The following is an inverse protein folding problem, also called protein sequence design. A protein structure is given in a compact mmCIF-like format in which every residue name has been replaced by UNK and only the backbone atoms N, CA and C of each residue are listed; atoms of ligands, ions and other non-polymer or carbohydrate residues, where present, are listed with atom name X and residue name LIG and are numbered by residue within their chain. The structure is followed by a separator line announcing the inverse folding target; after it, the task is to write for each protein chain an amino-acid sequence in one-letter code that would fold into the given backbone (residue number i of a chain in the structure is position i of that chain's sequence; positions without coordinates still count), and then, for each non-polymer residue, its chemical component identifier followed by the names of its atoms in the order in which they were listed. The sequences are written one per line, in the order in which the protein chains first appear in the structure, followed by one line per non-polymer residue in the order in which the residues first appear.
data_IF_578406451192
#
_entry.id   IF_578406451192
#
_cell.length_a   1.000
_cell.length_b   1.000
_cell.length_c   1.000
_cell.angle_alpha   90.00
_cell.angle_beta   90.00
_cell.angle_gamma   90.00
#
_symmetry.space_group_name_H-M   'P 1'
#
loop_
_entity.id
_entity.type
_entity.pdbx_description
1 polymer ?
#
# COMPACT_ATOMS: atom_id res chain seq x y z
N UNK A 1 1.19 10.98 -17.41
CA UNK A 1 2.30 11.00 -16.62
C UNK A 1 3.22 9.75 -16.54
N UNK A 2 2.57 8.89 -16.74
CA UNK A 2 3.43 7.52 -17.02
C UNK A 2 3.03 6.91 -17.95
N UNK A 3 3.77 6.14 -18.69
CA UNK A 3 3.42 5.09 -19.67
C UNK A 3 3.65 3.75 -19.56
N UNK A 4 3.03 2.93 -19.96
CA UNK A 4 3.54 1.39 -19.95
C UNK A 4 4.95 1.24 -19.73
N UNK A 5 5.75 1.77 -21.20
CA UNK A 5 6.94 1.59 -21.46
C UNK A 5 8.01 2.35 -20.25
N UNK A 6 7.32 3.63 -19.83
CA UNK A 6 8.25 3.93 -18.86
C UNK A 6 8.41 3.27 -17.27
N UNK A 7 6.77 2.31 -16.85
CA UNK A 7 6.63 1.67 -15.98
C UNK A 7 7.59 0.58 -15.69
N UNK A 8 7.80 0.01 -17.12
CA UNK A 8 8.94 -1.41 -17.03
C UNK A 8 10.23 -1.31 -17.25
N UNK A 9 10.42 0.26 -17.48
CA UNK A 9 11.75 0.53 -17.13
C UNK A 9 11.96 0.62 -16.02
N UNK A 10 11.06 1.27 -14.96
CA UNK A 10 11.24 1.74 -13.86
C UNK A 10 11.44 0.55 -12.76
N UNK A 11 10.40 -0.49 -13.14
CA UNK A 11 9.89 -1.78 -12.76
C UNK A 11 10.16 -3.10 -13.09
N UNK A 12 11.41 -3.23 -13.56
CA UNK A 12 11.70 -4.45 -14.82
C UNK A 12 11.36 -5.46 -13.95
N UNK A 13 11.38 -5.84 -12.67
CA UNK A 13 11.01 -7.23 -11.76
C UNK A 13 9.70 -7.41 -11.82
N UNK A 14 9.24 -6.14 -12.03
CA UNK A 14 7.50 -6.39 -11.79
C UNK A 14 6.26 -7.46 -12.41
N UNK A 15 6.17 -8.47 -11.49
CA UNK A 15 5.07 -9.18 -11.18
C UNK A 15 3.74 -9.36 -10.98
N UNK A 16 2.77 -10.35 -11.41
CA UNK A 16 1.43 -10.44 -10.92
C UNK A 16 1.25 -10.34 -9.57
N UNK A 17 1.16 -9.56 -8.69
CA UNK A 17 -0.22 -8.76 -9.32
C UNK A 17 -0.04 -7.46 -9.56
N UNK A 18 1.05 -6.41 -9.73
CA UNK A 18 2.01 -5.51 -9.79
C UNK A 18 2.09 -4.87 -11.38
N UNK A 19 0.35 -5.05 -12.06
CA UNK A 19 0.70 -4.51 -13.57
C UNK A 19 0.32 -3.51 -13.79
N UNK A 20 1.05 -2.34 -14.68
CA UNK A 20 0.63 -1.24 -15.10
C UNK A 20 -1.17 -1.08 -15.11
N UNK A 21 -1.82 -1.80 -15.79
CA UNK A 21 -3.33 -1.67 -15.99
C UNK A 21 -3.61 -1.65 -14.69
N UNK A 22 -3.49 -2.29 -13.46
CA UNK A 22 -3.89 -2.16 -12.13
C UNK A 22 -3.83 -0.92 -11.30
N UNK A 23 -2.30 -0.32 -11.58
CA UNK A 23 -2.09 0.51 -11.34
C UNK A 23 -2.91 2.12 -11.67
N UNK A 24 -2.86 1.88 -12.86
CA UNK A 24 -4.08 3.09 -13.65
C UNK A 24 -5.55 2.66 -13.30
N UNK A 25 -6.45 2.00 -12.93
CA UNK A 25 -7.23 0.88 -12.76
C UNK A 25 -7.51 1.59 -11.09
N UNK A 26 -6.70 1.31 -10.20
CA UNK A 26 -6.73 1.83 -8.66
C UNK A 26 -6.15 3.41 -8.78
N UNK A 27 -5.55 4.01 -9.37
CA UNK A 27 -5.60 5.64 -9.42
C UNK A 27 -7.20 6.19 -9.69
N UNK A 28 -7.97 5.55 -11.11
CA UNK A 28 -8.97 6.25 -11.72
C UNK A 28 -9.94 5.85 -10.30
N UNK A 29 -9.94 4.58 -9.92
CA UNK A 29 -10.98 4.22 -8.91
C UNK A 29 -10.90 5.61 -7.92
N UNK A 30 -9.79 5.42 -6.91
CA UNK A 30 -9.26 6.65 -5.80
C UNK A 30 -10.12 7.74 -6.13
N UNK A 31 -9.41 8.39 -7.06
CA UNK A 31 -9.70 9.48 -7.87
C UNK A 31 -11.24 10.19 -8.37
N UNK A 32 -11.99 8.56 -8.70
CA UNK A 32 -13.49 8.62 -8.93
C UNK A 32 -14.40 8.77 -7.74
N UNK A 33 -13.43 8.25 -6.64
CA UNK A 33 -14.60 8.34 -5.27
C UNK A 33 -13.66 9.65 -4.43
N UNK A 34 -12.80 9.81 -4.78
CA UNK A 34 -12.29 11.35 -4.15
C UNK A 34 -12.35 12.06 -4.92
N UNK A 35 -13.14 13.12 -5.38
CA UNK A 35 -12.99 14.07 -5.86
C UNK A 35 -12.35 15.44 -5.34
N UNK A 36 -11.98 15.40 -4.28
CA UNK A 36 -11.87 16.59 -3.57
C UNK A 36 -10.25 15.92 -2.63
N UNK A 37 -9.84 14.91 -2.85
CA UNK A 37 -8.72 14.93 -2.54
C UNK A 37 -8.15 13.80 -3.68
N UNK A 38 -7.66 14.06 -4.98
CA UNK A 38 -7.07 12.90 -5.68
C UNK A 38 -5.59 12.73 -5.87
N UNK A 39 -4.95 11.36 -5.99
CA UNK A 39 -3.87 11.44 -5.48
C UNK A 39 -3.12 11.97 -8.05
N UNK A 40 -2.04 12.23 -7.21
CA UNK A 40 -1.31 13.08 -8.63
C UNK A 40 -1.78 14.08 -9.51
N UNK A 41 -2.50 14.98 -8.81
CA UNK A 41 -3.53 15.60 -9.21
C UNK A 41 -2.77 17.31 -8.83
N UNK A 42 -1.52 17.55 -8.32
CA UNK A 42 -0.68 18.62 -8.66
C UNK A 42 -1.22 20.08 -9.50
N UNK A 43 -0.90 21.27 -8.85
CA UNK A 43 -1.84 22.08 -10.04
C UNK A 43 -0.36 22.41 -11.23
N UNK A 44 0.85 21.61 -11.60
CA UNK A 44 1.70 21.54 -12.29
C UNK A 44 1.97 20.35 -12.91
N UNK A 45 2.61 20.25 -14.24
CA UNK A 45 2.71 18.26 -14.75
C UNK A 45 4.04 17.85 -13.58
N UNK A 46 4.90 18.94 -13.43
CA UNK A 46 6.03 18.73 -12.37
C UNK A 46 5.85 18.53 -11.00
N UNK A 47 4.48 18.89 -10.54
CA UNK A 47 4.71 18.51 -9.07
C UNK A 47 3.73 17.03 -9.24
N UNK A 48 2.67 16.70 -10.23
CA UNK A 48 2.48 15.62 -10.54
C UNK A 48 3.37 14.55 -10.39
N UNK A 49 4.58 14.73 -11.15
CA UNK A 49 5.65 14.02 -11.75
C UNK A 49 6.17 13.27 -10.44
N UNK A 50 6.62 14.61 -9.82
CA UNK A 50 7.33 14.40 -8.53
C UNK A 50 6.37 13.46 -7.60
N UNK A 51 5.40 14.07 -7.01
CA UNK A 51 4.09 12.95 -6.45
C UNK A 51 4.64 11.63 -6.90
N UNK A 52 3.98 10.91 -8.14
CA UNK A 52 4.40 9.95 -9.14
C UNK A 52 5.61 9.29 -8.51
N UNK A 53 6.55 10.00 -8.54
CA UNK A 53 8.25 9.25 -8.88
C UNK A 53 8.47 9.07 -6.94
N UNK A 54 7.59 9.53 -5.84
CA UNK A 54 7.52 9.10 -4.44
C UNK A 54 6.80 8.23 -4.22
N UNK A 55 5.77 8.22 -4.87
CA UNK A 55 4.75 6.98 -4.40
C UNK A 55 5.32 5.39 -4.84
N UNK A 56 5.97 5.67 -6.41
CA UNK A 56 6.46 4.44 -7.02
C UNK A 56 8.26 4.32 -6.21
N UNK A 57 8.64 4.85 -6.07
CA UNK A 57 9.84 4.80 -5.27
C UNK A 57 10.42 4.30 -4.06
N UNK A 58 8.89 4.51 -2.75
CA UNK A 58 8.67 4.24 -2.08
C UNK A 58 7.99 2.25 -2.00
N UNK A 59 6.97 2.49 -2.46
CA UNK A 59 6.33 1.23 -3.30
C UNK A 59 6.93 0.14 -3.60
N UNK A 60 8.23 0.19 -4.46
CA UNK A 60 9.24 0.05 -4.67
C UNK A 60 10.23 -0.90 -3.72
N UNK A 61 10.29 0.09 -2.98
CA UNK A 61 11.44 -0.52 -1.65
C UNK A 61 10.39 -0.95 -0.82
N UNK A 62 9.12 -0.91 -0.65
CA UNK A 62 8.90 -2.10 -0.04
C UNK A 62 8.10 -3.53 -0.36
N UNK A 63 8.17 -3.53 -1.67
CA UNK A 63 7.35 -4.71 -2.37
C UNK A 63 8.60 -5.13 -3.23
N UNK A 64 10.03 -4.99 -2.91
CA UNK A 64 11.29 -5.74 -3.17
C UNK A 64 11.16 -5.59 -5.00
N UNK A 65 11.14 -4.59 -5.31
CA UNK A 65 11.16 -3.74 -7.08
C UNK A 65 9.91 -4.59 -7.57
N UNK A 66 8.39 -4.58 -6.55
CA UNK A 66 6.96 -5.30 -7.02
C UNK A 66 7.54 -6.97 -7.60
N UNK A 67 8.45 -7.05 -7.17
CA UNK A 67 8.70 -8.87 -7.18
C UNK A 67 7.76 -9.68 -6.14
N UNK A 68 7.85 -8.88 -4.10
CA UNK A 68 6.90 -9.75 -4.09
C UNK A 68 5.73 -9.40 -3.18
N UNK A 69 4.67 -9.59 -3.44
CA UNK A 69 3.01 -9.16 -3.24
C UNK A 69 3.12 -9.79 -1.61
N UNK A 70 3.47 -10.53 -0.99
CA UNK A 70 3.58 -11.20 0.29
C UNK A 70 4.89 -10.47 1.00
N UNK A 71 4.44 -10.66 1.72
CA UNK A 71 6.35 -10.60 3.34
C UNK A 71 6.69 -12.07 2.81
N UNK A 72 7.51 -12.04 3.03
CA UNK A 72 8.49 -13.16 2.83
C UNK A 72 8.67 -14.06 4.26
N UNK A 73 7.90 -15.25 3.59
CA UNK A 73 7.59 -16.50 4.69
C UNK A 73 8.35 -16.57 6.02
N UNK A 74 9.72 -16.44 5.69
CA UNK A 74 10.51 -16.80 6.86
C UNK A 74 10.63 -15.25 7.73
N UNK A 75 10.33 -14.05 7.34
CA UNK A 75 9.43 -13.09 8.33
C UNK A 75 8.27 -13.21 9.10
N UNK A 76 7.23 -13.70 8.53
CA UNK A 76 5.87 -13.89 8.82
C UNK A 76 6.11 -14.72 10.47
N UNK A 77 6.93 -16.23 9.72
CA UNK A 77 7.54 -17.00 11.27
C UNK A 77 8.46 -16.13 12.26
N UNK A 78 8.94 -14.89 11.61
CA UNK A 78 9.92 -14.32 12.95
C UNK A 78 9.19 -13.56 13.84
N UNK A 79 8.21 -12.46 13.33
CA UNK A 79 7.03 -11.70 14.00
C UNK A 79 5.93 -12.48 14.69
N UNK A 80 5.31 -13.76 14.21
CA UNK A 80 4.61 -14.28 14.92
C UNK A 80 5.39 -15.43 15.82
N UNK A 81 6.57 -14.94 16.18
CA UNK A 81 6.98 -16.13 17.25
C UNK A 81 6.46 -16.39 18.68
N UNK A 82 4.81 -15.85 18.57
CA UNK A 82 4.10 -16.08 19.79
C UNK A 82 2.91 -16.76 19.22
N UNK A 83 3.03 -17.22 18.31
CA UNK A 83 1.88 -18.21 17.86
C UNK A 83 2.40 -19.55 17.32
N UNK A 84 3.20 -20.24 18.29
CA UNK A 84 3.60 -21.58 17.56
C UNK A 84 3.24 -22.11 17.11
N UNK A 85 2.87 -22.98 15.75
CA UNK A 85 2.07 -23.60 14.92
C UNK A 85 2.55 -25.29 15.97
N UNK A 86 1.20 -25.64 16.66
CA UNK A 86 0.72 -26.69 16.45
C UNK A 86 -0.76 -27.16 16.28
N UNK A 87 -1.17 -27.62 14.91
CA UNK A 87 -2.64 -27.26 14.83
C UNK A 87 -3.41 -27.75 15.49
N UNK A 88 -4.08 -27.35 16.78
CA UNK A 88 -5.33 -27.49 17.04
C UNK A 88 -6.50 -26.95 16.37
N UNK A 89 -7.19 -27.21 15.97
CA UNK A 89 -8.80 -27.01 14.94
C UNK A 89 -9.27 -26.33 16.06
N UNK A 90 -9.28 -24.85 15.99
CA UNK A 90 -10.05 -23.85 17.62
C UNK A 90 -9.43 -24.47 19.30
N UNK A 91 -9.53 -23.52 19.68
CA UNK A 91 -9.25 -22.07 20.03
C UNK A 91 -8.34 -21.24 19.96
N UNK A 92 -8.15 -20.37 18.96
CA UNK A 92 -6.45 -19.42 18.95
C UNK A 92 -5.57 -20.04 17.89
N UNK A 93 -5.74 -20.44 16.73
CA UNK A 93 -4.72 -20.89 15.76
C UNK A 93 -5.57 -20.03 14.46
N UNK A 94 -5.50 -19.13 13.59
CA UNK A 94 -5.69 -18.44 12.63
C UNK A 94 -4.86 -18.87 11.88
N UNK A 95 -5.19 -19.25 10.07
CA UNK A 95 -4.63 -20.12 9.15
C UNK A 95 -3.42 -18.59 8.85
N UNK A 96 -2.48 -18.91 7.86
CA UNK A 96 -1.35 -17.62 8.09
C UNK A 96 -1.76 -17.19 6.75
N UNK A 97 -2.25 -17.22 5.81
CA UNK A 97 -3.01 -16.58 4.76
C UNK A 97 -4.15 -15.51 5.26
N UNK A 98 -4.90 -15.71 6.73
CA UNK A 98 -5.18 -14.93 7.08
C UNK A 98 -5.01 -14.34 8.12
N UNK A 99 -3.91 -14.31 8.19
CA UNK A 99 -3.08 -13.22 9.11
C UNK A 99 -2.94 -11.69 8.62
N UNK A 100 -3.00 -10.71 9.16
CA UNK A 100 -2.62 -9.09 8.57
C UNK A 100 -1.46 -8.74 8.29
N UNK A 101 -0.80 -9.89 7.84
CA UNK A 101 0.78 -9.39 7.60
C UNK A 101 0.79 -8.84 5.87
N UNK A 102 2.64 -8.29 6.03
CA UNK A 102 2.92 -7.43 4.67
C UNK A 102 2.07 -7.74 3.50
N UNK A 103 1.01 -7.63 2.49
CA UNK A 103 0.89 -7.34 1.50
C UNK A 103 1.09 -6.04 0.97
N UNK A 104 0.53 -6.53 -1.03
CA UNK A 104 0.39 -5.49 -1.88
C UNK A 104 1.33 -4.38 -1.79
N UNK A 105 1.27 -3.34 -2.99
CA UNK A 105 2.17 -2.52 -3.03
C UNK A 105 3.04 -1.63 -1.26
N UNK A 106 2.57 -1.43 -0.56
CA UNK A 106 2.68 -0.83 0.47
C UNK A 106 3.29 -1.71 1.76
N UNK A 107 3.48 -3.23 1.81
CA UNK A 107 3.23 -4.05 2.61
C UNK A 107 2.34 -4.36 3.78
N UNK A 108 1.06 -3.56 3.37
CA UNK A 108 0.14 -3.35 4.41
C UNK A 108 -0.02 -4.46 5.39
N UNK A 109 0.39 -4.12 6.43
CA UNK A 109 0.17 -4.80 7.76
C UNK A 109 -1.21 -4.19 9.04
N UNK A 110 -0.77 -5.20 9.43
CA UNK A 110 -2.29 -4.98 10.72
C UNK A 110 -3.39 -5.07 10.83
N UNK A 111 -4.31 -5.74 11.12
CA UNK A 111 -5.88 -5.76 10.77
C UNK A 111 -6.65 -4.43 11.05
N UNK A 112 -6.25 -3.54 11.93
CA UNK A 112 -6.41 -2.28 11.83
C UNK A 112 -6.55 -1.35 10.45
N UNK A 113 -5.08 -1.08 9.58
CA UNK A 113 -5.42 -0.78 8.36
C UNK A 113 -6.05 -1.92 7.01
N UNK A 114 -6.01 -2.79 7.44
CA UNK A 114 -6.91 -3.44 6.64
C UNK A 114 -8.02 -3.50 6.58
N UNK A 115 -9.01 -3.62 7.66
CA UNK A 115 -10.04 -2.47 7.94
C UNK A 115 -10.56 -1.35 7.33
N UNK A 116 -9.67 -0.64 7.99
CA UNK A 116 -9.82 1.07 7.08
C UNK A 116 -9.71 0.93 5.43
N UNK A 117 -8.68 0.68 5.12
CA UNK A 117 -7.95 0.44 3.33
C UNK A 117 -9.29 -0.43 3.38
N UNK A 118 -10.03 -1.70 3.36
CA UNK A 118 -10.52 -2.38 2.76
C UNK A 118 -12.38 -1.04 2.66
N UNK A 119 -12.56 -0.97 4.29
CA UNK A 119 -13.54 0.03 3.77
C UNK A 119 -13.35 1.34 2.94
N UNK A 120 -12.37 2.03 3.11
CA UNK A 120 -12.25 3.15 2.00
C UNK A 120 -12.09 2.20 0.59
N UNK A 121 -11.28 1.47 -0.01
CA UNK A 121 -11.02 0.88 -1.50
C UNK A 121 -12.51 0.43 -1.48
N UNK A 122 -13.49 -0.57 -0.69
CA UNK A 122 -14.38 -1.86 -1.54
C UNK A 122 -15.77 -1.19 -0.80
N UNK A 123 -15.70 -0.04 -0.20
CA UNK A 123 -17.07 0.38 0.65
C UNK A 123 -17.44 -0.10 2.01
N UNK A 124 -16.79 -1.51 2.22
CA UNK A 124 -16.92 -2.53 3.31
C UNK A 124 -16.00 -3.29 3.59
N UNK A 125 -15.47 -2.85 5.21
CA UNK A 125 -14.57 -2.97 6.17
C UNK A 125 -14.32 -4.28 5.83
N UNK A 126 -15.39 -5.10 5.67
CA UNK A 126 -14.79 -7.08 5.86
C UNK A 126 -14.58 -7.23 4.48
N UNK A 127 -14.20 -7.05 3.37
CA UNK A 127 -13.40 -7.74 2.31
C UNK A 127 -12.29 -7.83 2.67
N UNK A 128 -11.40 -7.51 2.92
CA UNK A 128 -10.05 -7.59 3.10
C UNK A 128 -9.76 -8.47 4.12
N UNK A 129 -11.22 -8.61 5.17
CA UNK A 129 -10.47 -8.88 6.74
C UNK A 129 -11.37 -10.88 6.27
N UNK A 130 -12.40 -10.81 5.44
CA UNK A 130 -12.57 -11.81 4.92
C UNK A 130 -11.89 -12.66 4.45
N UNK A 131 -11.11 -11.59 3.22
CA UNK A 131 -10.22 -12.26 2.37
C UNK A 131 -9.13 -11.61 2.18
N UNK A 132 -8.40 -11.16 3.51
CA UNK A 132 -6.88 -10.47 3.20
C UNK A 132 -5.73 -11.01 1.75
N UNK A 133 -5.96 -11.83 1.28
CA UNK A 133 -5.07 -12.43 0.30
C UNK A 133 -5.34 -11.25 -1.30
N UNK A 134 -6.43 -11.26 -1.04
CA UNK A 134 -7.05 -10.12 -2.31
C UNK A 134 -6.15 -8.96 -2.46
N UNK A 135 -5.28 -8.43 -1.40
CA UNK A 135 -4.19 -7.29 -1.29
C UNK A 135 -2.88 -7.76 -2.21
N UNK A 136 -3.00 -9.53 -1.96
CA UNK A 136 -1.65 -10.08 -3.11
C UNK A 136 -2.14 -10.69 -4.12
N UNK A 137 -3.46 -10.35 -4.86
CA UNK A 137 -3.89 -11.16 -5.92
C UNK A 137 -4.60 -10.59 -6.80
N UNK A 138 -5.23 -9.80 -6.68
CA UNK A 138 -6.18 -8.73 -6.81
C UNK A 138 -5.07 -7.15 -7.61
N UNK A 139 -4.96 -6.91 -8.95
CA UNK A 139 -4.25 -6.18 -8.97
C UNK A 139 -4.68 -4.96 -8.66
N UNK A 140 -5.77 -3.93 -9.08
CA UNK A 140 -5.99 -2.98 -8.27
C UNK A 140 -5.74 -2.91 -6.94
N UNK A 141 -6.28 -4.00 -6.12
CA UNK A 141 -6.37 -3.57 -4.78
C UNK A 141 -4.78 -3.77 -4.29
N UNK A 142 -3.92 -4.60 -4.94
CA UNK A 142 -2.80 -4.39 -4.48
C UNK A 142 -2.18 -2.87 -5.15
N UNK A 143 -2.14 -2.08 -5.84
CA UNK A 143 -2.19 -0.45 -5.90
C UNK A 143 -3.05 0.03 -4.96
N UNK A 144 -4.41 -0.37 -4.62
CA UNK A 144 -5.03 0.23 -4.00
C UNK A 144 -5.00 1.00 -2.30
N UNK A 145 -4.03 -0.10 -1.76
CA UNK A 145 -3.67 -0.14 -0.38
C UNK A 145 -2.48 0.66 -0.52
N UNK A 146 -2.16 0.65 -1.22
CA UNK A 146 -0.65 1.71 -1.77
C UNK A 146 -1.01 3.02 -1.54
N UNK A 147 -1.93 3.14 -2.21
CA UNK A 147 -2.62 4.75 -2.46
C UNK A 147 -3.52 4.93 -1.66
N UNK A 148 -4.35 4.38 -0.78
CA UNK A 148 -5.31 4.77 0.48
C UNK A 148 -4.04 5.00 1.22
N UNK A 149 -2.94 4.22 1.55
CA UNK A 149 -1.58 4.38 2.75
C UNK A 149 -1.32 5.86 2.44
N UNK A 150 -0.79 5.83 1.28
CA UNK A 150 0.09 7.35 0.85
C UNK A 150 -1.03 8.60 0.86
N UNK A 151 -2.50 8.26 1.02
CA UNK A 151 -2.92 9.41 1.18
C UNK A 151 -3.71 9.53 2.47
N UNK A 152 -4.10 8.72 3.30
CA UNK A 152 -4.48 8.89 4.54
C UNK A 152 -3.93 8.59 5.51
N UNK A 153 -2.70 7.49 5.84
CA UNK A 153 -2.20 7.31 6.61
C UNK A 153 -1.04 8.42 7.54
N UNK A 154 -1.30 9.03 8.95
CA UNK A 154 -0.42 10.11 9.49
C UNK A 154 0.19 9.05 10.60
N UNK A 155 1.17 9.26 10.73
CA UNK A 155 2.38 8.34 11.39
C UNK A 155 2.16 9.08 13.10
N UNK A 156 2.19 10.22 13.11
CA UNK A 156 1.57 11.05 14.34
C UNK A 156 0.06 11.83 14.66
N UNK A 157 -0.20 11.39 15.82
CA UNK A 157 -1.63 12.49 15.77
C UNK A 157 -1.58 13.32 16.56
N UNK A 158 -1.28 14.40 15.87
CA UNK A 158 -0.96 15.74 16.22
C UNK A 158 -1.04 16.34 15.26
N UNK A 159 -1.74 17.96 15.19
CA UNK A 159 -2.46 18.65 14.18
C UNK A 159 -1.52 19.19 13.61
N UNK A 160 -0.44 18.89 13.08
CA UNK A 160 0.93 19.46 12.06
C UNK A 160 0.85 18.23 11.35
N UNK A 161 0.46 16.95 11.76
CA UNK A 161 0.82 15.81 10.67
C UNK A 161 0.25 15.73 9.32
N UNK A 162 1.07 15.30 8.48
CA UNK A 162 0.84 15.11 7.05
C UNK A 162 0.89 13.73 6.90
N UNK A 163 0.16 13.50 5.38
CA UNK A 163 0.26 12.38 4.86
C UNK A 163 1.17 12.62 3.89
N UNK A 164 1.62 11.25 3.40
CA UNK A 164 2.70 11.06 2.21
C UNK A 164 2.24 12.13 1.35
N UNK A 165 1.30 12.22 0.61
CA UNK A 165 0.55 12.87 -0.17
C UNK A 165 0.52 14.53 -0.25
N UNK A 166 0.63 14.61 1.06
CA UNK A 166 0.71 16.17 1.64
C UNK A 166 1.70 16.40 1.85
N UNK A 167 2.49 15.88 2.37
CA UNK A 167 4.01 16.06 2.60
C UNK A 167 4.82 16.70 1.32
N UNK A 168 4.72 15.46 0.17
CA UNK A 168 5.04 15.87 -1.18
C UNK A 168 4.25 16.77 -1.85
N UNK A 169 3.19 17.35 -1.63
CA UNK A 169 2.42 18.26 -2.22
C UNK A 169 2.68 19.71 -2.19
N UNK A 170 3.05 19.25 -0.85
CA UNK A 170 3.00 21.06 0.27
C UNK A 170 4.40 21.85 0.03
N UNK A 171 4.83 20.89 0.85
CA UNK A 171 6.70 21.24 0.98
C UNK A 171 7.38 20.25 0.14
N UNK A 172 7.82 19.62 -1.16
CA UNK A 172 8.05 19.02 -1.85
C UNK A 172 9.63 18.15 -1.06
N UNK A 173 8.77 17.64 0.28
CA UNK A 173 9.60 16.56 1.17
C UNK A 173 9.20 15.70 1.07
N UNK A 174 10.22 14.39 0.50
CA UNK A 174 10.28 13.00 0.04
C UNK A 174 10.38 12.73 1.67
N UNK A 175 11.42 13.23 2.53
CA UNK A 175 11.81 12.75 3.50
C UNK A 175 10.40 12.67 4.83
N UNK A 176 9.24 13.37 4.27
CA UNK A 176 8.58 13.30 5.23
C UNK A 176 7.29 11.89 4.53
N UNK A 177 7.65 11.52 3.55
CA UNK A 177 7.20 10.46 3.27
C UNK A 177 7.92 8.94 3.40
N UNK A 178 8.81 9.13 3.42
CA UNK A 178 9.80 7.97 4.24
C UNK A 178 9.45 8.11 5.78
N UNK A 179 9.57 9.09 6.44
CA UNK A 179 8.71 9.66 7.81
C UNK A 179 7.80 8.54 8.10
N UNK A 180 6.65 8.87 7.06
CA UNK A 180 4.77 8.68 7.46
C UNK A 180 5.47 7.09 7.07
N UNK A 181 6.00 6.57 6.29
CA UNK A 181 5.88 4.88 5.43
C UNK A 181 6.68 3.99 6.56
N UNK A 182 7.78 4.49 7.52
CA UNK A 182 8.40 3.43 8.04
C UNK A 182 9.76 4.38 9.42
N UNK A 183 9.95 5.94 9.52
CA UNK A 183 10.36 6.58 10.39
C UNK A 183 10.45 5.94 11.96
N UNK A 184 11.03 5.81 12.80
CA UNK A 184 11.67 5.60 13.76
C UNK A 184 11.94 4.11 13.77
N UNK A 185 12.56 3.33 13.70
CA UNK A 185 13.49 2.65 12.96
C UNK A 185 14.47 2.47 13.42
#
# INVERSE_FOLDING_TARGET
LLTQTEFNAVAPSATAPYTYAGLCTAITDWNTDNPSNQIFMGTTEMEQRHELAAFLGNTLHESGGFAAARECESDVRRQHRSIRCNVLQAAGYVAADKLFFGRGAIQLSWNYNYIDASLAITGDANTFCASPDLVATNESYAWGVGIWFWMSHLKDLNSVAKSSHDSILTDANFGGTVYNINGGL
#
